data_IF_013466592249
#
_entry.id   IF_013466592249
#
_cell.length_a   1.000
_cell.length_b   1.000
_cell.length_c   1.000
_cell.angle_alpha   90.00
_cell.angle_beta   90.00
_cell.angle_gamma   90.00
#
_symmetry.space_group_name_H-M   'P 1'
#
loop_
_entity.id
_entity.type
_entity.pdbx_description
1 polymer ?
#
# COMPACT_ATOMS: atom_id res chain seq x y z
N UNK A 1 24.20 45.37 43.76
CA UNK A 1 24.22 44.09 44.46
C UNK A 1 25.05 43.37 43.28
N UNK A 2 26.36 42.70 43.62
CA UNK A 2 27.19 42.13 42.42
C UNK A 2 26.89 40.46 42.95
N UNK A 3 26.52 39.50 42.01
CA UNK A 3 26.11 38.21 42.32
C UNK A 3 27.11 37.70 41.97
N UNK A 4 27.63 36.80 42.76
CA UNK A 4 28.85 35.77 42.81
C UNK A 4 28.84 34.75 42.06
N UNK A 5 29.78 34.22 41.14
CA UNK A 5 29.76 33.51 40.29
C UNK A 5 29.54 31.40 41.20
N UNK A 6 29.02 31.43 42.44
CA UNK A 6 29.27 30.30 42.80
C UNK A 6 27.99 29.58 42.53
N UNK A 7 26.75 30.36 42.13
CA UNK A 7 25.16 29.59 42.53
C UNK A 7 25.03 29.37 41.22
N UNK A 8 26.34 28.81 39.75
CA UNK A 8 25.30 28.34 38.78
C UNK A 8 25.70 26.92 38.67
N UNK A 9 25.56 26.04 39.52
CA UNK A 9 25.92 24.56 39.86
C UNK A 9 24.70 24.05 40.87
N UNK A 10 23.62 24.03 40.34
CA UNK A 10 22.48 22.94 40.98
C UNK A 10 21.01 23.22 40.03
N UNK A 11 20.95 22.93 38.68
CA UNK A 11 20.02 23.06 37.91
C UNK A 11 20.33 21.32 37.54
N UNK A 12 19.81 20.00 38.17
CA UNK A 12 19.39 18.92 38.02
C UNK A 12 18.35 19.51 37.05
N UNK A 13 18.40 18.68 36.01
CA UNK A 13 17.72 18.76 34.70
C UNK A 13 16.95 17.57 34.91
N UNK A 14 16.33 17.53 35.52
CA UNK A 14 15.18 16.33 35.84
C UNK A 14 14.68 15.59 34.36
N UNK A 15 15.67 14.64 34.08
CA UNK A 15 15.69 13.81 32.41
C UNK A 15 13.29 13.69 32.80
N UNK A 16 13.10 13.64 32.37
CA UNK A 16 11.20 13.68 32.57
C UNK A 16 11.70 12.32 31.25
N UNK A 17 11.49 10.95 32.33
CA UNK A 17 11.56 9.49 31.50
C UNK A 17 10.40 9.69 30.33
N UNK A 18 10.77 10.04 29.01
CA UNK A 18 10.45 9.72 27.61
C UNK A 18 9.70 8.42 27.54
N UNK A 19 8.58 8.30 28.28
CA UNK A 19 7.86 6.80 28.17
C UNK A 19 7.57 6.69 27.07
N UNK A 20 8.71 5.32 26.39
CA UNK A 20 8.88 4.71 25.09
C UNK A 20 6.88 4.45 24.28
N UNK A 21 6.74 5.36 23.82
CA UNK A 21 5.37 4.97 23.16
C UNK A 21 5.62 3.66 22.95
N UNK A 22 4.80 3.13 23.43
CA UNK A 22 4.28 1.79 22.98
C UNK A 22 4.45 1.36 21.63
N UNK A 23 5.46 0.75 21.01
CA UNK A 23 4.94 0.49 19.44
C UNK A 23 4.16 0.05 18.90
N UNK A 24 3.42 0.61 17.79
CA UNK A 24 1.82 0.32 17.02
C UNK A 24 2.13 -0.94 17.20
N UNK A 25 1.52 -1.95 17.17
CA UNK A 25 1.18 -3.31 16.44
C UNK A 25 -0.31 -3.37 15.71
N UNK A 26 -0.34 -3.88 14.43
CA UNK A 26 -1.74 -3.85 14.06
C UNK A 26 -1.41 -5.05 13.59
N UNK A 27 -0.49 -6.43 13.74
CA UNK A 27 -0.73 -7.90 13.55
C UNK A 27 -1.84 -8.22 14.70
N UNK A 28 -2.84 -8.68 14.01
CA UNK A 28 -3.99 -9.29 15.19
C UNK A 28 -4.02 -10.19 14.70
N UNK A 29 -4.26 -11.47 16.13
CA UNK A 29 -4.11 -12.73 15.69
C UNK A 29 -3.36 -13.48 14.63
N UNK A 30 -1.82 -12.63 15.03
CA UNK A 30 -1.59 -13.76 13.48
C UNK A 30 -1.64 -13.02 12.64
N UNK A 31 -2.55 -12.01 11.78
CA UNK A 31 -2.63 -11.58 10.70
C UNK A 31 -2.55 -10.16 10.33
N UNK A 32 -1.40 -9.32 9.75
CA UNK A 32 -0.58 -8.00 9.56
C UNK A 32 -1.93 -7.59 8.74
N UNK A 33 -2.74 -6.75 9.66
CA UNK A 33 -3.14 -5.65 8.74
C UNK A 33 -2.06 -4.28 8.90
N UNK A 34 -2.48 -3.60 7.65
CA UNK A 34 -1.86 -2.60 7.27
C UNK A 34 -2.40 -1.57 6.11
N UNK A 35 -1.78 -0.53 5.05
CA UNK A 35 -3.14 0.32 4.88
C UNK A 35 -2.03 0.57 3.28
N UNK A 36 -2.55 0.13 1.98
CA UNK A 36 -1.71 1.34 1.32
C UNK A 36 -1.58 2.90 1.40
N UNK A 37 -0.92 3.24 1.18
CA UNK A 37 -0.68 5.01 1.35
C UNK A 37 -1.80 5.62 0.51
N UNK A 38 -2.24 5.58 -0.50
CA UNK A 38 -3.25 5.56 -1.56
C UNK A 38 -4.48 6.08 -0.70
N UNK A 39 -4.98 5.38 0.70
CA UNK A 39 -5.72 5.72 1.41
C UNK A 39 -5.85 6.87 2.40
N UNK A 40 -4.75 7.41 2.34
CA UNK A 40 -4.46 9.08 2.92
C UNK A 40 -4.06 9.82 1.42
N UNK A 41 -4.47 9.37 0.03
CA UNK A 41 -4.70 10.53 -1.14
C UNK A 41 -4.85 12.18 -1.11
N UNK A 42 -5.58 12.24 0.22
CA UNK A 42 -5.68 14.18 0.35
C UNK A 42 -5.19 14.93 1.12
N UNK A 43 -4.58 13.68 2.35
CA UNK A 43 -3.06 14.14 2.80
C UNK A 43 -2.11 14.50 2.55
N UNK A 44 -1.00 15.57 2.78
CA UNK A 44 0.41 15.43 2.51
C UNK A 44 1.66 14.43 2.87
N UNK A 45 1.83 14.31 2.06
CA UNK A 45 2.66 12.98 2.39
C UNK A 45 3.71 13.12 3.61
N UNK A 46 3.83 14.08 4.12
CA UNK A 46 4.34 14.10 5.31
C UNK A 46 3.51 13.83 6.56
N UNK A 47 2.36 13.76 6.44
CA UNK A 47 1.48 13.50 7.77
C UNK A 47 0.47 11.97 7.28
N UNK A 48 1.10 11.84 6.60
CA UNK A 48 0.90 9.81 6.13
C UNK A 48 1.06 9.45 7.61
N UNK A 49 2.82 9.11 8.02
CA UNK A 49 3.03 8.34 9.64
C UNK A 49 2.35 8.95 10.50
N UNK A 50 1.94 10.22 10.56
CA UNK A 50 1.57 10.66 12.03
C UNK A 50 -0.09 10.37 11.72
N UNK A 51 -0.78 9.61 10.60
CA UNK A 51 -2.00 9.42 10.40
C UNK A 51 -1.97 7.62 11.14
N UNK A 52 -0.89 7.33 10.24
CA UNK A 52 -1.44 6.09 10.30
C UNK A 52 -0.86 5.58 12.40
N UNK A 53 0.44 6.03 12.97
CA UNK A 53 0.33 6.00 14.29
C UNK A 53 -0.85 6.18 14.91
N UNK A 54 -1.59 7.31 14.47
CA UNK A 54 -2.96 7.92 15.34
C UNK A 54 -3.62 6.58 15.32
N UNK A 55 -3.71 5.90 13.84
CA UNK A 55 -4.74 5.09 13.56
C UNK A 55 -4.29 3.32 14.48
N UNK A 56 -3.32 3.82 14.48
CA UNK A 56 -1.94 2.28 14.84
C UNK A 56 -1.74 1.09 13.94
N UNK A 57 -1.68 1.65 12.97
CA UNK A 57 -1.38 1.03 11.15
C UNK A 57 0.49 0.45 11.54
N UNK A 58 0.87 -0.49 11.83
CA UNK A 58 2.15 -0.42 11.45
C UNK A 58 3.08 -1.91 10.70
N UNK A 59 2.22 -1.05 9.66
CA UNK A 59 2.39 -1.97 8.57
C UNK A 59 2.43 -0.80 6.67
N UNK A 60 2.65 -0.70 6.27
CA UNK A 60 2.70 0.31 4.82
C UNK A 60 2.77 -0.48 2.87
N UNK A 61 1.92 -0.20 2.32
CA UNK A 61 2.21 -0.20 1.08
C UNK A 61 2.48 1.12 0.85
N UNK A 62 4.02 1.64 0.56
CA UNK A 62 3.93 3.00 0.14
C UNK A 62 3.46 3.45 -1.73
N UNK A 63 2.85 4.25 -1.38
CA UNK A 63 3.26 4.79 -2.97
C UNK A 63 4.18 5.38 -3.84
N UNK A 64 4.46 5.65 -4.58
CA UNK A 64 6.13 5.96 -4.45
C UNK A 64 6.19 7.14 -5.53
N UNK A 65 4.83 7.66 -5.88
CA UNK A 65 4.57 9.53 -5.60
C UNK A 65 5.05 10.41 -4.58
N UNK A 66 4.50 9.42 -2.44
CA UNK A 66 4.50 9.94 -1.22
C UNK A 66 6.22 9.83 -0.92
N UNK A 67 6.54 8.60 -1.07
CA UNK A 67 7.99 8.42 -1.13
C UNK A 67 8.67 9.33 -1.81
N UNK A 68 8.36 9.68 -3.25
CA UNK A 68 9.54 10.93 -3.98
C UNK A 68 8.66 12.08 -2.38
N UNK A 69 8.09 12.47 -2.76
CA UNK A 69 7.62 13.71 -2.13
C UNK A 69 8.54 13.64 -0.40
N UNK A 70 8.68 12.18 0.29
CA UNK A 70 9.06 12.49 1.51
C UNK A 70 10.87 12.42 1.09
N UNK A 71 11.39 11.95 -0.15
CA UNK A 71 12.85 12.23 -0.77
C UNK A 71 12.87 13.61 -1.30
N UNK A 72 12.10 14.48 -0.82
CA UNK A 72 12.24 15.71 -1.62
C UNK A 72 12.12 16.03 -3.00
N UNK A 73 11.70 15.14 -3.88
CA UNK A 73 11.04 15.47 -5.29
C UNK A 73 10.50 16.23 -5.71
N UNK A 74 10.76 17.03 -6.52
CA UNK A 74 10.15 18.28 -7.27
C UNK A 74 8.72 17.79 -7.63
N UNK A 75 7.77 18.60 -7.20
CA UNK A 75 6.19 18.34 -7.42
C UNK A 75 5.92 18.27 -8.97
N UNK A 76 5.32 17.66 -9.61
CA UNK A 76 4.91 17.30 -10.99
C UNK A 76 3.35 17.25 -11.15
N UNK A 77 2.69 17.85 -11.18
CA UNK A 77 0.89 18.14 -11.27
C UNK A 77 1.13 17.64 -12.76
N UNK A 78 0.00 17.19 -13.35
CA UNK A 78 -0.63 16.22 -14.72
C UNK A 78 -0.82 17.76 -15.25
N UNK A 79 -0.20 17.46 -16.44
CA UNK A 79 -0.28 18.46 -17.70
C UNK A 79 0.63 19.83 -17.50
N UNK A 80 1.42 19.85 -16.36
CA UNK A 80 3.05 20.67 -16.29
C UNK A 80 3.59 19.68 -17.20
N UNK A 81 4.22 20.36 -18.37
CA UNK A 81 5.72 19.82 -19.19
C UNK A 81 6.78 20.05 -18.30
N UNK A 82 6.98 20.69 -18.21
CA UNK A 82 8.18 21.80 -17.21
C UNK A 82 8.60 20.98 -15.93
N UNK A 83 7.58 20.93 -14.91
CA UNK A 83 7.42 19.92 -13.72
C UNK A 83 7.74 18.37 -13.94
N UNK A 84 7.07 18.12 -15.02
CA UNK A 84 7.56 16.63 -15.52
C UNK A 84 9.21 16.18 -15.45
N UNK A 85 9.41 16.86 -16.52
CA UNK A 85 10.82 16.96 -17.00
C UNK A 85 12.07 17.44 -15.52
N UNK A 86 11.23 17.94 -14.73
CA UNK A 86 12.43 18.28 -13.45
C UNK A 86 11.92 17.11 -12.38
N UNK A 87 10.84 16.62 -12.53
CA UNK A 87 11.11 15.40 -11.63
C UNK A 87 11.25 14.12 -12.45
N UNK A 88 11.53 13.88 -13.60
CA UNK A 88 12.50 12.87 -14.40
C UNK A 88 13.88 13.10 -14.39
N UNK A 89 14.51 14.40 -14.59
CA UNK A 89 15.89 14.92 -13.99
C UNK A 89 16.15 14.09 -12.19
N UNK A 90 15.19 14.71 -12.04
CA UNK A 90 15.32 14.46 -10.22
C UNK A 90 15.80 12.89 -10.35
N UNK A 91 14.33 12.29 -10.91
CA UNK A 91 14.70 10.75 -10.98
C UNK A 91 16.14 10.21 -11.53
N UNK A 92 16.78 10.63 -12.52
CA UNK A 92 18.02 10.22 -13.27
C UNK A 92 19.43 10.38 -12.23
N UNK A 93 19.44 10.98 -11.55
CA UNK A 93 20.27 11.77 -10.45
C UNK A 93 19.94 11.52 -9.04
N UNK A 94 18.77 10.86 -8.54
CA UNK A 94 18.45 10.50 -7.23
C UNK A 94 19.26 9.32 -7.02
N UNK A 95 20.10 9.71 -5.40
CA UNK A 95 20.65 8.31 -4.95
C UNK A 95 19.58 7.75 -4.22
N UNK A 96 20.21 6.15 -4.37
CA UNK A 96 19.34 5.03 -3.55
C UNK A 96 19.20 5.68 -1.47
N UNK A 97 20.40 5.82 -1.34
CA UNK A 97 20.57 6.41 -0.06
C UNK A 97 19.65 7.25 0.18
N UNK A 98 18.73 8.11 -0.47
CA UNK A 98 17.91 9.07 -0.06
C UNK A 98 16.42 8.11 0.60
N UNK A 99 16.00 7.44 -0.24
CA UNK A 99 14.96 6.35 0.02
C UNK A 99 15.38 5.44 1.48
N UNK A 100 16.30 5.05 1.66
CA UNK A 100 16.68 4.92 2.79
C UNK A 100 16.07 5.60 4.41
N UNK A 101 16.05 6.85 3.80
CA UNK A 101 16.24 7.70 4.55
C UNK A 101 14.78 7.99 5.31
N UNK A 102 13.80 7.99 3.68
CA UNK A 102 12.20 7.81 3.87
C UNK A 102 12.17 6.34 4.71
N UNK A 103 12.92 5.51 4.45
CA UNK A 103 12.52 4.09 5.44
C UNK A 103 12.58 3.99 6.51
N UNK A 104 13.64 5.00 7.26
CA UNK A 104 14.25 5.13 8.37
C UNK A 104 12.98 5.99 9.27
N UNK A 105 12.38 6.83 8.18
CA UNK A 105 10.90 7.73 8.84
C UNK A 105 9.75 6.90 9.49
N UNK A 106 9.78 6.11 8.49
CA UNK A 106 8.49 4.88 8.99
C UNK A 106 9.00 3.71 9.99
N UNK A 107 10.68 3.12 9.73
CA UNK A 107 10.92 2.23 10.78
C UNK A 107 10.70 3.17 12.36
N UNK A 108 11.54 4.42 12.32
CA UNK A 108 11.30 5.22 13.32
C UNK A 108 10.17 5.56 14.21
N UNK A 109 8.81 5.25 13.07
CA UNK A 109 7.44 5.48 14.19
C UNK A 109 7.32 4.17 14.20
N UNK A 110 7.74 3.22 13.74
CA UNK A 110 7.34 1.60 14.45
C UNK A 110 6.26 1.01 12.98
N UNK A 111 6.49 1.48 11.96
CA UNK A 111 6.07 0.87 10.86
C UNK A 111 6.81 0.27 9.45
N UNK A 112 6.68 -1.35 9.66
CA UNK A 112 7.26 -1.86 8.68
C UNK A 112 6.74 -1.39 7.38
N UNK A 113 7.75 -0.75 5.90
CA UNK A 113 7.06 -0.30 4.88
C UNK A 113 7.38 -1.77 3.93
N UNK A 114 6.73 -2.45 3.46
CA UNK A 114 6.85 -3.71 3.03
C UNK A 114 6.93 -3.98 1.66
N UNK A 115 6.09 -2.62 1.15
CA UNK A 115 5.41 -2.59 -0.36
C UNK A 115 6.09 -1.54 -0.91
N UNK A 116 6.60 -1.36 -2.18
CA UNK A 116 6.31 0.08 -2.88
C UNK A 116 5.17 -0.30 -3.78
N UNK A 117 4.58 0.63 -3.65
CA UNK A 117 3.51 0.67 -5.23
C UNK A 117 3.64 1.81 -6.00
N UNK A 118 4.38 1.19 -7.06
CA UNK A 118 4.56 1.97 -8.46
C UNK A 118 4.19 2.03 -9.45
N UNK A 119 2.96 3.07 -10.18
CA UNK A 119 2.64 2.06 -11.41
C UNK A 119 2.90 2.43 -12.33
N UNK A 120 3.53 1.37 -13.23
CA UNK A 120 3.56 1.51 -14.83
C UNK A 120 2.61 1.39 -15.34
N UNK A 121 3.24 2.72 -16.66
CA UNK A 121 2.16 2.28 -17.95
C UNK A 121 2.71 1.78 -18.94
N UNK A 122 1.75 1.98 -20.40
CA UNK A 122 2.52 1.53 -21.67
C UNK A 122 3.85 2.71 -21.48
N UNK A 123 3.37 3.92 -21.59
CA UNK A 123 4.58 5.05 -22.12
C UNK A 123 5.90 4.48 -21.06
N UNK A 124 5.58 3.80 -20.09
CA UNK A 124 6.89 3.70 -19.33
C UNK A 124 8.18 3.54 -19.27
N UNK A 125 9.40 3.92 -19.74
CA UNK A 125 10.38 3.50 -19.91
C UNK A 125 11.12 2.31 -19.21
N UNK A 126 11.96 1.70 -20.15
CA UNK A 126 12.77 0.66 -19.10
C UNK A 126 13.76 1.01 -17.98
N UNK A 127 14.59 2.42 -18.50
CA UNK A 127 14.77 3.44 -17.31
C UNK A 127 13.56 3.46 -16.16
N UNK A 128 12.27 4.01 -16.14
CA UNK A 128 11.39 4.08 -15.69
C UNK A 128 10.97 2.62 -14.90
N UNK A 129 11.23 1.46 -15.04
CA UNK A 129 10.93 0.63 -14.70
C UNK A 129 12.24 -0.22 -13.50
N UNK A 130 13.51 0.17 -14.37
CA UNK A 130 14.81 0.09 -13.47
C UNK A 130 14.49 1.26 -12.35
N UNK A 131 14.51 2.55 -12.38
CA UNK A 131 14.40 3.00 -10.99
C UNK A 131 13.14 2.37 -10.14
N UNK A 132 12.08 2.18 -10.73
CA UNK A 132 11.77 1.93 -9.35
C UNK A 132 11.56 0.62 -9.16
N UNK A 133 12.66 -0.22 -9.19
CA UNK A 133 13.45 -1.68 -8.49
C UNK A 133 14.25 -0.65 -7.18
N UNK A 134 15.35 -0.01 -8.11
CA UNK A 134 16.01 0.39 -7.28
C UNK A 134 15.72 1.31 -6.23
N UNK A 135 14.57 2.41 -6.62
CA UNK A 135 13.63 2.68 -4.90
C UNK A 135 13.29 1.59 -4.43
N UNK A 136 12.78 0.60 -5.06
CA UNK A 136 12.21 -0.38 -3.49
C UNK A 136 13.50 -1.11 -3.09
N UNK A 137 14.75 -1.27 -4.10
CA UNK A 137 15.66 -1.65 -2.76
C UNK A 137 16.13 -0.54 -1.77
N UNK A 138 16.15 1.17 -2.14
CA UNK A 138 16.20 1.97 -1.33
C UNK A 138 15.34 2.10 -0.11
N UNK A 139 14.41 1.71 -0.66
CA UNK A 139 12.78 1.62 0.75
C UNK A 139 13.19 0.42 1.03
N UNK A 140 14.28 -0.65 0.87
CA UNK A 140 13.90 -2.11 1.45
C UNK A 140 12.36 -2.82 1.66
N UNK A 141 11.65 -2.39 0.85
CA UNK A 141 10.67 -3.10 0.32
C UNK A 141 11.26 -4.61 -0.27
N UNK A 142 10.13 -5.26 0.22
CA UNK A 142 10.44 -6.99 0.15
C UNK A 142 9.37 -7.31 -1.49
N UNK A 143 8.74 -6.39 -1.85
CA UNK A 143 8.20 -6.39 -3.32
C UNK A 143 7.50 -4.90 -3.58
N UNK A 144 7.58 -4.70 -5.40
CA UNK A 144 6.42 -3.98 -5.92
C UNK A 144 5.16 -4.33 -5.95
N UNK A 145 4.31 -3.36 -5.86
CA UNK A 145 3.14 -3.63 -6.85
C UNK A 145 2.81 -2.44 -7.61
N UNK A 146 1.99 -3.01 -8.57
CA UNK A 146 1.61 -2.03 -9.99
C UNK A 146 0.11 -2.30 -10.51
N UNK A 147 -0.58 -1.23 -10.90
CA UNK A 147 -2.00 -1.41 -11.84
C UNK A 147 -0.77 -0.61 -12.81
N UNK A 148 -1.26 -1.96 -14.03
CA UNK A 148 -0.74 -2.17 -15.08
C UNK A 148 -1.17 -2.44 -15.95
N UNK A 149 -0.93 -3.13 -16.97
CA UNK A 149 -1.16 -3.89 -18.03
C UNK A 149 -0.07 -4.98 -18.25
N UNK A 150 -1.08 -6.67 -18.80
CA UNK A 150 0.02 -7.79 -19.59
C UNK A 150 0.90 -7.03 -20.14
N UNK A 151 0.94 -6.44 -20.94
CA UNK A 151 2.42 -6.25 -22.16
C UNK A 151 3.27 -5.56 -21.44
N UNK A 152 2.84 -4.52 -20.26
CA UNK A 152 3.90 -3.94 -19.67
C UNK A 152 4.30 -4.94 -18.58
N UNK A 153 3.78 -5.72 -18.16
CA UNK A 153 4.59 -6.77 -16.66
C UNK A 153 4.87 -8.04 -17.94
N UNK A 154 4.95 -8.40 -18.81
CA UNK A 154 5.76 -8.84 -19.85
C UNK A 154 7.47 -8.20 -20.07
N UNK A 155 7.52 -6.72 -19.91
CA UNK A 155 8.72 -5.89 -20.31
C UNK A 155 9.19 -5.93 -18.36
N UNK A 156 8.76 -6.16 -17.38
CA UNK A 156 8.97 -6.06 -16.22
C UNK A 156 9.28 -7.01 -15.31
N UNK A 157 9.36 -8.09 -16.19
CA UNK A 157 10.04 -9.62 -15.72
C UNK A 157 11.11 -9.90 -15.49
N UNK A 158 12.05 -9.69 -16.80
CA UNK A 158 13.40 -9.07 -16.88
C UNK A 158 14.25 -8.45 -15.53
N UNK A 159 13.19 -7.50 -15.52
CA UNK A 159 13.88 -6.71 -14.05
C UNK A 159 13.05 -6.94 -12.56
N UNK A 160 12.11 -7.72 -12.53
CA UNK A 160 11.66 -8.13 -11.68
C UNK A 160 13.18 -9.22 -11.00
N UNK A 161 13.74 -10.06 -12.20
CA UNK A 161 14.27 -11.38 -12.13
C UNK A 161 15.76 -10.98 -11.76
N UNK A 162 16.02 -9.52 -12.36
CA UNK A 162 17.70 -8.67 -12.23
C UNK A 162 17.68 -8.61 -10.44
N UNK A 163 16.78 -8.27 -10.29
CA UNK A 163 16.59 -7.59 -8.38
C UNK A 163 16.65 -8.44 -7.85
N UNK A 164 16.29 -9.83 -8.00
CA UNK A 164 15.43 -10.82 -7.54
C UNK A 164 14.71 -10.33 -6.38
N UNK A 165 13.37 -9.54 -6.48
CA UNK A 165 12.35 -8.90 -5.97
C UNK A 165 10.99 -9.45 -6.89
N UNK A 166 9.90 -9.53 -5.60
CA UNK A 166 8.52 -10.00 -6.59
C UNK A 166 8.08 -8.84 -6.64
N UNK A 167 7.26 -8.56 -8.18
CA UNK A 167 6.31 -7.67 -8.35
C UNK A 167 5.37 -8.33 -8.75
N UNK A 168 4.57 -7.65 -8.09
CA UNK A 168 2.67 -7.85 -7.82
C UNK A 168 1.98 -6.86 -8.82
N UNK A 169 1.03 -7.58 -9.38
CA UNK A 169 0.06 -7.39 -10.86
C UNK A 169 -1.07 -6.94 -10.01
N UNK A 170 -1.41 -5.73 -9.71
CA UNK A 170 -2.50 -5.10 -9.17
C UNK A 170 -3.78 -5.47 -9.69
N UNK A 171 -4.79 -5.93 -9.18
CA UNK A 171 -6.07 -6.55 -10.08
C UNK A 171 -6.91 -5.17 -10.00
N UNK A 172 -7.75 -4.86 -11.40
CA UNK A 172 -9.17 -3.93 -11.55
C UNK A 172 -10.06 -4.75 -11.85
N UNK A 173 -11.65 -4.46 -12.59
CA UNK A 173 -12.19 -5.30 -12.56
C UNK A 173 -12.91 -4.77 -13.96
N UNK A 174 -12.07 -4.52 -14.76
CA UNK A 174 -12.58 -4.48 -16.20
C UNK A 174 -12.05 -5.85 -17.35
N UNK A 175 -13.12 -6.60 -16.85
CA UNK A 175 -12.85 -8.10 -17.28
C UNK A 175 -13.14 -8.19 -18.86
N UNK A 176 -13.57 -6.98 -19.51
CA UNK A 176 -14.11 -6.62 -20.84
C UNK A 176 -11.95 -6.43 -21.82
N UNK A 177 -11.50 -5.73 -20.58
CA UNK A 177 -9.90 -5.40 -21.64
C UNK A 177 -8.82 -6.79 -21.26
N UNK A 178 -8.17 -7.50 -22.42
CA UNK A 178 -7.70 -8.75 -22.01
C UNK A 178 -6.38 -8.22 -21.67
N UNK A 179 -6.28 -6.76 -21.55
CA UNK A 179 -4.35 -6.72 -20.62
C UNK A 179 -4.87 -6.18 -19.10
N UNK A 180 -6.08 -5.99 -19.07
CA UNK A 180 -6.17 -5.47 -17.54
C UNK A 180 -6.27 -6.86 -16.74
N UNK A 181 -5.75 -6.73 -15.36
CA UNK A 181 -5.64 -7.76 -14.30
C UNK A 181 -6.82 -7.99 -13.39
N UNK A 182 -8.08 -8.13 -14.30
CA UNK A 182 -9.31 -8.75 -13.93
C UNK A 182 -9.77 -9.97 -14.04
N UNK A 183 -9.10 -10.97 -14.25
CA UNK A 183 -9.51 -12.11 -14.30
C UNK A 183 -8.21 -13.30 -14.13
N UNK A 184 -8.58 -14.07 -13.09
CA UNK A 184 -7.61 -15.78 -12.56
C UNK A 184 -6.66 -15.78 -14.15
N UNK A 185 -7.20 -16.06 -15.66
CA UNK A 185 -6.60 -16.31 -16.36
C UNK A 185 -5.28 -15.06 -17.10
N UNK A 186 -5.59 -14.16 -16.58
CA UNK A 186 -4.55 -13.02 -16.80
C UNK A 186 -3.75 -13.08 -15.62
N UNK A 187 -4.18 -13.23 -14.51
CA UNK A 187 -3.03 -13.29 -13.36
C UNK A 187 -2.19 -14.69 -13.56
N UNK A 188 -2.97 -15.64 -13.91
CA UNK A 188 -1.65 -16.84 -14.36
C UNK A 188 -1.05 -16.85 -15.62
N UNK A 189 -1.27 -15.93 -16.68
CA UNK A 189 -0.52 -15.35 -17.96
C UNK A 189 0.76 -14.55 -17.22
N UNK A 190 0.69 -13.36 -15.70
CA UNK A 190 1.73 -12.42 -15.29
C UNK A 190 2.50 -14.06 -14.81
N UNK A 191 2.06 -15.29 -13.76
CA UNK A 191 2.55 -15.75 -12.86
C UNK A 191 3.46 -16.63 -13.56
N UNK A 192 3.38 -16.86 -14.93
CA UNK A 192 3.71 -17.65 -16.01
C UNK A 192 5.17 -16.95 -16.21
N UNK A 193 5.39 -15.61 -16.41
CA UNK A 193 6.35 -14.91 -16.91
C UNK A 193 7.78 -15.40 -16.19
N UNK A 194 7.57 -15.72 -15.05
CA UNK A 194 8.80 -16.01 -14.06
C UNK A 194 8.16 -16.04 -12.57
N UNK A 195 9.30 -16.48 -11.76
CA UNK A 195 9.42 -16.52 -10.46
C UNK A 195 9.15 -15.54 -9.59
N UNK A 196 9.18 -14.45 -9.96
CA UNK A 196 8.89 -13.45 -9.29
C UNK A 196 7.63 -12.37 -9.33
N UNK A 197 6.81 -12.89 -11.13
CA UNK A 197 5.99 -12.14 -11.43
C UNK A 197 4.98 -12.85 -10.76
N UNK A 198 4.48 -12.15 -9.09
CA UNK A 198 2.85 -12.23 -8.36
C UNK A 198 1.87 -11.65 -8.50
N UNK A 199 1.17 -11.35 -7.58
CA UNK A 199 -0.02 -10.98 -7.85
C UNK A 199 -0.43 -9.88 -6.62
N UNK A 200 -0.59 -8.72 -6.51
CA UNK A 200 -1.58 -8.03 -5.65
C UNK A 200 -2.95 -8.07 -5.76
N UNK A 201 -3.42 -8.71 -4.69
CA UNK A 201 -4.52 -9.14 -4.54
C UNK A 201 -5.80 -8.35 -4.38
N UNK A 202 -6.42 -7.19 -5.11
CA UNK A 202 -7.53 -6.64 -4.69
C UNK A 202 -8.77 -7.20 -4.50
N UNK A 203 -9.00 -8.13 -3.25
CA UNK A 203 -10.21 -8.89 -2.88
C UNK A 203 -11.83 -8.04 -3.56
N UNK A 204 -11.81 -6.46 -3.11
CA UNK A 204 -13.03 -5.51 -3.51
C UNK A 204 -13.33 -6.00 -5.70
N UNK A 205 -12.11 -5.72 -6.14
CA UNK A 205 -12.52 -5.61 -7.60
C UNK A 205 -12.54 -7.03 -8.02
N UNK A 206 -11.86 -7.48 -7.17
CA UNK A 206 -12.31 -9.58 -8.17
C UNK A 206 -13.46 -9.62 -7.52
N UNK A 207 -13.67 -9.42 -6.73
CA UNK A 207 -15.46 -9.65 -5.92
C UNK A 207 -16.57 -8.87 -7.23
N UNK A 208 -16.18 -7.85 -7.20
CA UNK A 208 -16.46 -6.68 -8.34
C UNK A 208 -17.12 -7.38 -9.72
N UNK A 209 -15.56 -8.14 -10.34
CA UNK A 209 -15.69 -8.72 -11.61
C UNK A 209 -15.82 -10.19 -11.38
N UNK A 210 -17.02 -10.58 -10.28
CA UNK A 210 -17.54 -12.17 -10.19
C UNK A 210 -16.72 -13.11 -10.08
N UNK A 211 -15.61 -12.75 -9.14
CA UNK A 211 -14.57 -14.26 -8.57
C UNK A 211 -14.98 -14.12 -7.12
N UNK A 212 -14.53 -15.62 -6.67
CA UNK A 212 -14.09 -15.68 -5.66
C UNK A 212 -13.12 -15.68 -5.11
N UNK A 213 -12.36 -14.67 -4.13
CA UNK A 213 -11.49 -14.49 -3.71
C UNK A 213 -10.94 -15.49 -2.46
N UNK A 214 -11.71 -15.92 -1.77
CA UNK A 214 -11.54 -16.53 -0.59
C UNK A 214 -10.70 -18.32 -1.59
N UNK A 215 -11.49 -18.40 -2.92
CA UNK A 215 -10.72 -19.95 -3.38
C UNK A 215 -9.59 -19.36 -4.14
N UNK A 216 -9.06 -18.11 -4.65
CA UNK A 216 -8.30 -17.68 -5.56
C UNK A 216 -7.19 -17.59 -4.27
N UNK A 217 -7.37 -16.89 -3.20
CA UNK A 217 -5.96 -16.79 -2.12
C UNK A 217 -5.97 -18.04 -1.44
N UNK A 218 -6.66 -19.41 -1.33
CA UNK A 218 -6.36 -20.28 -1.04
C UNK A 218 -5.28 -21.30 -1.72
N UNK A 219 -5.05 -21.07 -3.29
CA UNK A 219 -4.73 -21.67 -4.49
C UNK A 219 -3.38 -21.14 -4.96
N UNK A 220 -3.48 -19.32 -4.95
CA UNK A 220 -2.27 -18.96 -4.94
C UNK A 220 -1.75 -18.34 -4.03
N UNK A 221 -1.65 -18.61 -2.58
CA UNK A 221 -1.53 -17.64 -1.35
C UNK A 221 0.38 -17.46 -1.21
N UNK A 222 1.24 -18.57 -1.81
CA UNK A 222 2.27 -18.57 -2.24
C UNK A 222 3.13 -17.72 -3.35
N UNK A 223 2.03 -16.94 -4.40
CA UNK A 223 2.41 -16.21 -5.23
C UNK A 223 1.53 -14.63 -4.81
N UNK A 224 1.07 -14.34 -3.75
CA UNK A 224 0.94 -13.02 -3.44
C UNK A 224 1.41 -12.02 -2.61
N UNK A 225 1.28 -11.15 -3.14
CA UNK A 225 2.59 -10.44 -2.19
C UNK A 225 1.56 -9.63 -1.10
N UNK A 226 0.69 -8.72 -1.15
CA UNK A 226 -0.47 -8.35 -0.46
C UNK A 226 -1.80 -8.50 -0.80
N UNK A 227 -2.77 -8.17 -0.20
CA UNK A 227 -3.90 -8.27 -0.12
C UNK A 227 -4.56 -6.79 -0.25
N UNK A 228 -5.22 -6.17 -1.47
CA UNK A 228 -6.53 -5.18 -1.06
C UNK A 228 -7.45 -5.42 -0.23
N UNK A 229 -7.84 -4.89 0.69
CA UNK A 229 -9.26 -4.90 1.32
C UNK A 229 -9.63 -3.37 1.18
N UNK A 230 -11.06 -3.67 0.27
CA UNK A 230 -12.20 -2.79 0.06
C UNK A 230 -12.95 -3.41 -0.35
N UNK A 231 -14.33 -2.82 0.04
CA UNK A 231 -15.40 -3.23 -0.04
C UNK A 231 -16.12 -2.57 -1.30
N UNK A 232 -16.69 -3.80 -2.18
CA UNK A 232 -17.51 -3.24 -3.36
C UNK A 232 -18.55 -3.91 -4.05
N UNK A 233 -19.05 -3.54 -4.14
CA UNK A 233 -20.69 -4.58 -5.06
C UNK A 233 -20.10 -5.11 -6.02
N UNK A 234 -21.02 -6.26 -6.81
CA UNK A 234 -20.86 -6.82 -7.76
C UNK A 234 -20.88 -6.13 -9.06
N UNK A 235 -19.96 -6.09 -9.96
CA UNK A 235 -20.64 -5.19 -11.37
C UNK A 235 -21.97 -4.89 -11.83
N UNK A 236 -22.49 -4.79 -12.19
CA UNK A 236 -23.84 -4.86 -13.31
C UNK A 236 -23.21 -4.64 -14.67
N UNK A 237 -23.91 -5.98 -15.22
CA UNK A 237 -23.44 -5.82 -16.80
C UNK A 237 -23.75 -3.97 -17.48
N UNK A 238 -23.14 -3.32 -18.24
CA UNK A 238 -23.73 -2.22 -18.73
C UNK A 238 -23.69 -1.09 -17.93
N UNK A 239 -23.12 -0.87 -16.71
CA UNK A 239 -23.57 0.34 -15.88
C UNK A 239 -22.46 1.03 -15.51
N UNK A 240 -21.29 1.25 -16.44
CA UNK A 240 -20.22 2.24 -16.33
C UNK A 240 -20.21 3.59 -15.14
N UNK A 241 -21.26 4.02 -14.96
CA UNK A 241 -21.90 5.23 -13.93
C UNK A 241 -21.98 4.24 -12.04
N UNK A 242 -22.48 3.32 -12.39
CA UNK A 242 -22.45 2.35 -11.16
C UNK A 242 -21.57 1.72 -10.87
N UNK A 243 -20.46 1.43 -11.63
CA UNK A 243 -18.97 0.73 -11.59
C UNK A 243 -18.33 1.74 -10.66
N UNK A 244 -17.85 2.95 -11.18
CA UNK A 244 -17.43 4.13 -11.20
C UNK A 244 -17.60 4.80 -9.24
N UNK A 245 -18.71 3.86 -8.92
CA UNK A 245 -18.86 4.51 -7.65
C UNK A 245 -19.21 3.51 -6.76
N UNK A 246 -18.88 2.21 -7.07
CA UNK A 246 -19.38 0.95 -6.47
C UNK A 246 -18.22 0.50 -5.20
N UNK A 247 -17.37 1.47 -4.55
CA UNK A 247 -17.01 1.17 -2.84
C UNK A 247 -17.85 1.89 -2.35
N UNK A 248 -17.89 0.53 -0.74
CA UNK A 248 -18.98 1.21 -0.26
C UNK A 248 -18.17 0.87 0.84
N UNK A 249 -19.03 1.40 2.51
CA UNK A 249 -18.42 1.60 3.57
C UNK A 249 -17.56 -0.07 3.87
N UNK A 250 -16.96 -0.68 4.81
CA UNK A 250 -16.82 -2.11 4.99
C UNK A 250 -18.26 -2.81 5.51
N UNK A 251 -18.55 -3.47 4.88
CA UNK A 251 -19.89 -4.91 5.66
C UNK A 251 -21.32 -4.21 4.89
N UNK A 252 -21.04 -3.53 3.83
CA UNK A 252 -22.02 -2.43 3.16
C UNK A 252 -22.06 -3.11 1.67
N UNK A 253 -20.73 -3.65 1.26
CA UNK A 253 -20.77 -4.06 -0.24
C UNK A 253 -20.71 -5.81 0.08
N UNK A 254 -20.22 -6.61 -0.92
CA UNK A 254 -20.19 -7.80 -1.78
C UNK A 254 -19.12 -8.45 -1.21
N UNK A 255 -18.05 -7.69 -1.29
CA UNK A 255 -16.23 -8.10 -0.69
C UNK A 255 -16.36 -9.10 0.74
N UNK A 256 -15.81 -10.45 0.53
CA UNK A 256 -15.74 -11.11 1.60
C UNK A 256 -14.76 -11.30 2.37
N UNK A 257 -14.75 -9.94 2.98
CA UNK A 257 -13.66 -9.16 4.10
C UNK A 257 -13.36 -10.08 4.83
N UNK A 258 -14.56 -10.17 5.64
CA UNK A 258 -14.65 -11.27 7.01
C UNK A 258 -13.86 -12.59 6.70
N UNK A 259 -14.12 -13.04 5.94
CA UNK A 259 -13.89 -14.54 5.17
C UNK A 259 -12.46 -14.64 4.94
N UNK A 260 -12.19 -13.55 4.51
CA UNK A 260 -10.58 -13.59 3.60
C UNK A 260 -9.76 -13.26 5.23
N UNK A 261 -10.17 -12.67 6.20
CA UNK A 261 -9.48 -12.06 7.02
C UNK A 261 -9.17 -13.73 7.83
N UNK A 262 -10.33 -14.36 8.11
CA UNK A 262 -10.55 -15.52 8.95
C UNK A 262 -9.74 -16.43 7.93
N UNK A 263 -9.73 -16.60 6.52
CA UNK A 263 -8.95 -17.46 6.00
C UNK A 263 -7.41 -17.18 6.33
N UNK A 264 -6.55 -16.19 6.37
CA UNK A 264 -5.57 -15.47 6.92
C UNK A 264 -5.29 -16.10 7.90
N UNK A 265 -6.00 -15.89 9.16
CA UNK A 265 -5.70 -16.36 10.26
C UNK A 265 -5.88 -17.48 10.47
N UNK A 266 -6.73 -18.80 9.89
CA UNK A 266 -7.01 -19.86 9.75
C UNK A 266 -5.61 -20.65 9.30
N UNK A 267 -5.10 -20.48 8.44
CA UNK A 267 -3.91 -20.95 7.62
C UNK A 267 -2.94 -20.39 7.53
N UNK A 268 -2.78 -19.20 8.48
CA UNK A 268 -1.35 -18.59 8.65
C UNK A 268 -0.53 -18.17 7.99
N UNK A 269 -1.38 -17.89 6.96
CA UNK A 269 -1.06 -17.03 5.93
C UNK A 269 0.04 -15.68 6.00
N UNK A 270 1.24 -15.34 5.57
CA UNK A 270 1.93 -14.01 5.97
C UNK A 270 1.58 -13.38 4.80
N UNK A 271 0.40 -12.99 4.28
CA UNK A 271 0.00 -12.28 3.57
C UNK A 271 -0.68 -10.47 4.14
N UNK A 272 0.54 -9.89 3.88
CA UNK A 272 -0.27 -8.57 4.55
C UNK A 272 -1.47 -7.75 4.01
N UNK A 273 -2.67 -7.69 4.89
CA UNK A 273 -3.70 -6.90 4.50
C UNK A 273 -4.21 -5.29 4.68
N UNK A 274 -3.89 -4.56 3.20
CA UNK A 274 -3.80 -3.27 3.57
C UNK A 274 -5.28 -2.70 2.95
N UNK A 275 -5.68 -2.04 4.10
CA UNK A 275 -6.42 -1.42 4.15
C UNK A 275 -6.77 -0.60 2.42
N UNK A 276 -7.39 -0.34 1.67
CA UNK A 276 -7.67 0.74 0.64
C UNK A 276 -8.88 1.68 0.99
N UNK A 277 -8.80 2.63 1.65
CA UNK A 277 -9.95 3.94 1.35
C UNK A 277 -10.08 4.37 0.00
N UNK A 278 -11.40 3.59 -0.57
CA UNK A 278 -11.87 4.52 -1.69
C UNK A 278 -13.62 4.61 -1.74
N UNK A 279 -14.20 4.59 -0.75
CA UNK A 279 -15.64 5.06 -0.73
C UNK A 279 -16.07 6.01 -0.34
N UNK A 280 -15.59 7.17 -0.97
CA UNK A 280 -15.57 8.96 -0.66
C UNK A 280 -16.72 9.01 -1.07
N UNK A 281 -17.56 8.44 -1.83
CA UNK A 281 -18.92 8.72 -2.05
C UNK A 281 -20.15 8.89 -0.73
N UNK A 282 -19.25 8.06 -0.08
CA UNK A 282 -20.10 7.33 1.31
C UNK A 282 -19.73 7.62 2.20
N UNK A 283 -18.79 8.65 2.77
CA UNK A 283 -17.55 8.79 3.71
C UNK A 283 -18.12 9.94 4.42
N UNK A 284 -17.58 10.01 5.48
CA UNK A 284 -18.18 11.74 6.09
C UNK A 284 -16.64 12.65 6.19
N UNK A 285 -16.14 12.23 5.04
CA UNK A 285 -14.88 13.49 4.60
C UNK A 285 -13.69 13.55 5.81
N UNK A 286 -14.03 12.75 6.45
CA UNK A 286 -12.90 12.37 7.50
C UNK A 286 -11.90 11.48 7.10
N UNK A 287 -10.70 11.34 6.60
CA UNK A 287 -9.88 9.84 6.30
C UNK A 287 -9.47 9.30 7.05
N UNK A 288 -8.63 9.83 8.13
CA UNK A 288 -8.57 8.98 9.56
C UNK A 288 -9.02 8.11 10.00
N UNK A 289 -10.39 8.88 10.22
CA UNK A 289 -11.84 8.34 10.72
C UNK A 289 -12.35 7.00 10.18
N UNK A 290 -11.50 7.67 8.54
CA UNK A 290 -13.10 5.89 7.75
C UNK A 290 -11.81 4.68 7.88
N UNK A 291 -10.81 5.30 7.79
CA UNK A 291 -9.43 4.22 7.94
C UNK A 291 -9.27 3.63 9.11
N UNK A 292 -9.35 4.47 10.15
CA UNK A 292 -10.08 3.68 11.70
C UNK A 292 -11.16 2.71 11.26
N UNK A 293 -12.36 3.37 10.80
CA UNK A 293 -13.51 2.32 10.98
C UNK A 293 -13.15 1.20 10.18
N UNK A 294 -12.13 1.04 9.01
CA UNK A 294 -12.02 0.01 8.17
C UNK A 294 -11.18 -1.05 9.47
N UNK A 295 -9.71 -0.21 10.12
CA UNK A 295 -9.03 -1.47 11.23
C UNK A 295 -10.03 -1.61 12.30
N UNK A 296 -10.92 -1.18 12.56
CA UNK A 296 -11.59 -1.43 13.63
C UNK A 296 -12.57 -2.55 13.35
N UNK A 297 -13.16 -2.96 11.94
CA UNK A 297 -13.75 -3.81 11.42
C UNK A 297 -12.89 -5.01 11.12
N UNK A 298 -11.56 -4.75 10.79
CA UNK A 298 -11.06 -5.76 10.42
C UNK A 298 -10.46 -6.65 12.16
N UNK A 299 -10.16 -5.80 13.19
CA UNK A 299 -10.08 -6.30 14.24
C UNK A 299 -10.90 -7.31 14.67
N UNK A 300 -12.60 -6.95 14.93
CA UNK A 300 -13.46 -7.56 15.39
C UNK A 300 -13.87 -8.70 14.65
N UNK A 301 -13.18 -8.38 13.06
CA UNK A 301 -13.42 -9.62 12.41
C UNK A 301 -12.39 -11.10 12.57
N UNK A 302 -11.28 -10.85 13.42
CA UNK A 302 -10.34 -11.21 13.81
C UNK A 302 -10.01 -12.23 15.33
N UNK A 303 -10.93 -11.30 15.77
CA UNK A 303 -11.24 -11.40 17.72
C UNK A 303 -12.39 -12.04 18.05
N UNK A 304 -13.51 -11.41 16.57
CA UNK A 304 -14.85 -12.65 16.93
C UNK A 304 -15.85 -12.11 17.89
N UNK A 305 -15.19 -10.52 18.33
CA UNK A 305 -16.39 -9.78 18.54
C UNK A 305 -17.64 -9.51 17.53
N UNK A 306 -18.57 -9.69 18.28
CA UNK A 306 -19.89 -9.15 17.40
C UNK A 306 -19.93 -8.09 16.97
N UNK A 307 -20.17 -7.83 15.60
CA UNK A 307 -20.17 -6.46 14.97
C UNK A 307 -21.70 -5.55 15.27
#
# INVERSE_FOLDING_TARGET
>A
MIYSRREFGKVTLAAVPMAAAAAINSRIAGVQIGAISYSFRDLPANEIIPAMVKIGLSEVELMSNHAEALAGAPSAPRGDTAAQQALKAWRSAVKPEIFERVRKQFTDAGIDLRILCYNLGVNSTDEDIDYSFRMAQGLGARALSSSSRLSVAKRVAPFAEKYALPWGAHGHDNVADPEEFATPEVFAKVMALNRYMWVNLDIGHFTAAGYDAVAYIREHHDRITNLHLKDRRKNSPGDRAAIAQNNWPWGQGDTPIKAVLRLLKKEKYDIPANIEYEYAAHATGDTIAEVTRCFDYAKRALTGDSA
#
